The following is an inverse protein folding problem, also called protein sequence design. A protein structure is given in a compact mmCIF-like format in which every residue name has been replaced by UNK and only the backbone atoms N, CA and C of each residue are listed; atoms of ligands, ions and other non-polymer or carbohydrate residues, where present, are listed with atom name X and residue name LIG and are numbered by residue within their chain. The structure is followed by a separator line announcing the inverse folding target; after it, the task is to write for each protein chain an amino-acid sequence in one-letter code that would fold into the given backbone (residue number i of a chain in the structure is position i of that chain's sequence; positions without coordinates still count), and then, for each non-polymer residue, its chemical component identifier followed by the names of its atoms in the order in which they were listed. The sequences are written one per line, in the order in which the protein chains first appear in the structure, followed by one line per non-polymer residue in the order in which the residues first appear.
data_IF_395794111805
#
_entry.id   IF_395794111805
#
_cell.length_a   1.000
_cell.length_b   1.000
_cell.length_c   1.000
_cell.angle_alpha   90.00
_cell.angle_beta   90.00
_cell.angle_gamma   90.00
#
_symmetry.space_group_name_H-M   'P 1'
#
loop_
_entity.id
_entity.type
_entity.pdbx_description
1 polymer ?
#
# COMPACT_ATOMS: atom_id res chain seq x y z
N UNK A 1 -19.99 31.64 29.87
CA UNK A 1 -21.27 30.99 28.72
C UNK A 1 -21.05 29.45 28.46
N UNK A 2 -22.36 28.97 28.73
CA UNK A 2 -22.08 27.42 28.90
C UNK A 2 -22.12 26.98 27.42
N UNK A 3 -21.16 26.71 26.79
CA UNK A 3 -21.57 26.02 25.57
C UNK A 3 -22.64 24.82 25.78
N UNK A 4 -23.51 25.69 24.32
CA UNK A 4 -24.52 24.96 24.17
C UNK A 4 -24.80 23.19 24.28
N UNK A 5 -25.27 22.47 24.59
CA UNK A 5 -25.52 21.10 24.63
C UNK A 5 -25.42 20.65 23.09
N UNK A 6 -24.44 19.91 22.17
CA UNK A 6 -24.35 19.42 20.78
C UNK A 6 -25.35 18.24 20.75
N UNK A 7 -25.26 18.38 19.27
CA UNK A 7 -26.38 17.25 18.64
C UNK A 7 -25.06 16.23 18.17
N UNK A 8 -25.11 15.07 18.39
CA UNK A 8 -23.87 13.94 17.45
C UNK A 8 -25.14 13.19 16.96
N UNK A 9 -25.16 12.96 15.41
CA UNK A 9 -25.23 12.43 14.49
C UNK A 9 -24.26 11.22 13.90
N UNK A 10 -24.58 10.16 13.30
CA UNK A 10 -23.40 9.10 12.33
C UNK A 10 -24.59 9.13 11.32
N UNK A 11 -23.93 9.13 10.12
CA UNK A 11 -24.23 8.79 8.97
C UNK A 11 -23.25 7.00 8.79
N UNK A 12 -24.32 6.45 8.20
CA UNK A 12 -23.77 4.79 7.96
C UNK A 12 -23.94 4.69 6.57
N UNK A 13 -22.52 4.62 5.42
CA UNK A 13 -22.37 4.18 4.31
C UNK A 13 -21.59 2.61 3.88
N UNK A 14 -22.15 2.33 2.94
CA UNK A 14 -22.24 1.38 1.76
C UNK A 14 -22.05 0.85 0.79
N UNK A 15 -21.55 0.24 0.21
CA UNK A 15 -20.98 0.37 -1.71
C UNK A 15 -20.16 -0.12 -2.19
N UNK A 16 -19.46 0.78 -3.27
CA UNK A 16 -18.44 0.53 -3.74
C UNK A 16 -17.38 1.40 -3.76
N UNK A 17 -15.69 1.81 -3.77
CA UNK A 17 -14.74 2.55 -3.89
C UNK A 17 -14.67 2.10 -5.32
N UNK A 18 -15.14 3.10 -5.94
CA UNK A 18 -14.50 3.15 -7.47
C UNK A 18 -12.75 3.59 -7.46
N UNK A 19 -12.03 3.25 -7.64
CA UNK A 19 -10.72 4.07 -7.91
C UNK A 19 -10.72 4.31 -9.08
N UNK A 20 -9.76 5.33 -9.44
CA UNK A 20 -9.47 5.79 -10.78
C UNK A 20 -8.58 4.68 -11.25
N UNK A 21 -8.13 4.16 -12.75
CA UNK A 21 -7.25 3.65 -12.97
C UNK A 21 -5.79 4.29 -13.47
N UNK A 22 -4.83 4.28 -12.48
CA UNK A 22 -3.70 5.05 -13.15
C UNK A 22 -3.00 4.71 -14.39
N UNK A 23 -2.59 5.44 -15.35
CA UNK A 23 -1.69 4.99 -16.63
C UNK A 23 -0.77 4.08 -15.94
N UNK A 24 0.00 2.99 -16.62
CA UNK A 24 1.15 2.55 -16.53
C UNK A 24 1.49 1.60 -15.21
N UNK A 25 0.33 2.03 -14.46
CA UNK A 25 0.46 1.16 -13.13
C UNK A 25 -1.19 1.10 -12.14
N UNK A 26 -1.67 -0.02 -12.21
CA UNK A 26 -3.02 0.13 -11.41
C UNK A 26 -2.82 -0.33 -9.55
N UNK A 27 -2.10 0.91 -9.13
CA UNK A 27 -1.70 0.44 -7.84
C UNK A 27 -3.01 0.72 -7.00
N UNK A 28 -4.19 0.82 -7.35
CA UNK A 28 -5.49 0.75 -6.69
C UNK A 28 -6.50 -0.12 -6.80
N UNK A 29 -6.15 -0.85 -8.17
CA UNK A 29 -6.70 -2.24 -8.86
C UNK A 29 -7.99 -2.44 -8.79
N UNK A 30 -8.84 -1.83 -7.73
CA UNK A 30 -10.42 -1.95 -7.77
C UNK A 30 -11.13 -0.38 -8.30
N UNK A 31 -12.13 -0.59 -8.64
CA UNK A 31 -12.86 -0.03 -9.60
C UNK A 31 -13.55 -0.45 -11.36
N UNK A 32 -14.07 0.10 -11.71
CA UNK A 32 -15.08 -0.03 -12.95
C UNK A 32 -13.33 -0.08 -14.20
N UNK A 33 -13.88 -0.51 -15.30
CA UNK A 33 -12.51 -0.71 -16.62
C UNK A 33 -13.19 0.06 -17.44
N UNK A 34 -12.49 0.77 -18.29
CA UNK A 34 -12.94 1.27 -19.56
C UNK A 34 -12.31 1.02 -20.79
N UNK A 35 -12.72 0.76 -22.08
CA UNK A 35 -11.61 0.58 -22.78
C UNK A 35 -11.05 1.77 -23.57
N UNK A 36 -10.11 2.11 -24.47
CA UNK A 36 -9.58 3.18 -24.94
C UNK A 36 -10.56 4.44 -25.56
N UNK A 37 -11.74 3.86 -25.52
CA UNK A 37 -12.74 4.96 -26.17
C UNK A 37 -13.56 5.34 -25.05
N UNK A 38 -13.16 4.85 -23.95
CA UNK A 38 -13.50 5.72 -22.39
C UNK A 38 -14.77 4.87 -22.14
N UNK A 39 -15.16 3.81 -23.27
CA UNK A 39 -16.86 3.07 -22.79
C UNK A 39 -16.85 2.47 -21.63
N UNK A 40 -17.12 2.11 -20.43
CA UNK A 40 -17.37 1.33 -19.45
C UNK A 40 -17.56 -0.16 -20.16
N UNK A 41 -16.58 -1.32 -19.58
CA UNK A 41 -16.62 -2.28 -20.44
C UNK A 41 -16.88 -3.46 -18.72
N UNK A 42 -17.10 -2.83 -17.97
CA UNK A 42 -16.90 -3.87 -16.75
C UNK A 42 -17.39 -3.03 -15.00
N UNK A 43 -18.14 -3.07 -14.48
CA UNK A 43 -18.30 -2.44 -13.29
C UNK A 43 -18.23 -2.93 -12.04
N UNK A 44 -16.66 -2.29 -11.89
CA UNK A 44 -15.80 -2.99 -10.88
C UNK A 44 -16.00 -1.65 -9.40
N UNK A 45 -15.38 -2.11 -8.07
CA UNK A 45 -14.80 -1.61 -7.32
C UNK A 45 -14.43 -2.40 -5.85
N UNK A 46 -14.09 -1.71 -5.27
CA UNK A 46 -13.97 -2.46 -3.51
C UNK A 46 -15.02 -2.12 -2.53
N UNK A 47 -15.88 -3.04 -2.52
CA UNK A 47 -16.97 -3.54 -1.41
C UNK A 47 -16.65 -2.88 0.07
N UNK A 48 -17.38 -1.88 -0.03
CA UNK A 48 -17.12 -1.94 1.83
C UNK A 48 -19.00 -1.51 2.63
N UNK A 49 -18.61 -1.17 4.16
CA UNK A 49 -19.72 -1.43 4.54
C UNK A 49 -18.90 -0.45 5.59
N UNK A 50 -20.24 -0.33 6.60
CA UNK A 50 -19.62 0.95 7.79
C UNK A 50 -18.62 1.85 7.57
N UNK A 51 -19.05 2.59 6.59
CA UNK A 51 -17.58 3.91 6.32
C UNK A 51 -18.93 4.73 7.21
N UNK A 52 -18.45 5.70 8.00
CA UNK A 52 -19.10 6.52 8.84
C UNK A 52 -18.52 7.91 8.53
N UNK A 53 -19.68 9.02 8.63
CA UNK A 53 -19.77 10.50 8.30
C UNK A 53 -20.35 10.80 9.99
N UNK A 54 -19.43 11.45 10.71
CA UNK A 54 -20.08 11.90 12.12
C UNK A 54 -20.02 13.27 12.25
N UNK A 55 -21.32 13.84 12.46
CA UNK A 55 -21.74 15.40 12.32
C UNK A 55 -22.27 15.72 14.04
N UNK A 56 -21.69 16.82 13.93
CA UNK A 56 -21.50 17.71 15.58
C UNK A 56 -22.23 18.50 14.96
N UNK A 57 -23.42 18.99 15.64
CA UNK A 57 -24.25 20.69 15.36
C UNK A 57 -24.59 20.95 16.44
N UNK A 58 -24.85 22.96 16.67
CA UNK A 58 -25.41 23.52 17.56
C UNK A 58 -26.73 23.99 16.85
N UNK A 59 -28.12 22.96 17.56
CA UNK A 59 -29.13 22.63 17.69
C UNK A 59 -29.95 24.56 17.13
N UNK A 60 -29.13 25.43 18.11
CA UNK A 60 -30.03 26.68 18.30
C UNK A 60 -29.02 27.50 17.28
N UNK A 61 -28.19 26.88 16.54
CA UNK A 61 -27.70 27.58 15.07
C UNK A 61 -26.75 26.61 14.39
N UNK A 62 -27.85 26.07 13.75
CA UNK A 62 -27.72 24.62 12.08
C UNK A 62 -26.44 24.68 11.90
N UNK A 63 -26.38 26.49 11.45
CA UNK A 63 -25.37 26.24 10.30
C UNK A 63 -23.89 25.87 10.84
N UNK A 64 -23.59 25.92 12.74
CA UNK A 64 -22.63 25.60 13.35
C UNK A 64 -22.32 24.31 13.46
N UNK A 65 -22.09 23.52 12.24
CA UNK A 65 -22.27 21.98 12.33
C UNK A 65 -20.48 21.38 11.74
N UNK A 66 -20.12 20.34 11.88
CA UNK A 66 -18.89 19.84 11.56
C UNK A 66 -19.67 18.79 11.34
N UNK A 67 -18.07 18.22 10.10
CA UNK A 67 -18.68 16.69 9.87
C UNK A 67 -17.01 16.12 9.36
N UNK A 68 -16.93 14.66 10.59
CA UNK A 68 -15.71 14.31 10.63
C UNK A 68 -15.97 13.20 9.90
N UNK A 69 -15.17 12.64 8.36
CA UNK A 69 -15.15 11.47 7.87
C UNK A 69 -14.47 10.47 8.64
N UNK A 70 -14.86 9.56 9.10
CA UNK A 70 -14.71 8.46 10.18
C UNK A 70 -14.69 6.57 9.41
N UNK A 71 -13.31 6.19 9.42
CA UNK A 71 -13.22 5.14 8.58
C UNK A 71 -12.78 3.72 9.53
N UNK A 72 -12.88 4.18 10.83
CA UNK A 72 -12.50 2.91 12.26
C UNK A 72 -13.40 2.09 11.70
N UNK A 73 -14.13 2.15 11.76
CA UNK A 73 -15.79 1.13 11.45
C UNK A 73 -15.38 0.73 10.31
N UNK A 74 -14.83 0.49 8.93
CA UNK A 74 -15.27 0.16 7.98
C UNK A 74 -14.99 -1.24 7.35
N UNK A 75 -15.53 -1.58 6.91
CA UNK A 75 -15.20 -3.23 6.59
C UNK A 75 -15.37 -3.69 5.61
N UNK A 76 -14.15 -3.86 4.69
CA UNK A 76 -14.30 -4.51 3.26
C UNK A 76 -14.75 -6.09 2.84
N UNK A 77 -15.88 -6.18 1.92
CA UNK A 77 -16.23 -7.37 1.56
C UNK A 77 -15.35 -7.76 -0.02
N UNK A 78 -14.13 -8.51 0.51
CA UNK A 78 -13.20 -8.70 -0.84
C UNK A 78 -13.85 -10.01 -1.44
N UNK A 79 -14.82 -10.53 -1.31
CA UNK A 79 -15.73 -11.99 -2.08
C UNK A 79 -16.59 -11.21 -2.72
N UNK A 80 -16.96 -9.59 -2.60
CA UNK A 80 -18.25 -9.38 -3.56
C UNK A 80 -17.16 -8.01 -4.11
N UNK A 81 -15.99 -7.89 -4.02
CA UNK A 81 -14.88 -6.96 -4.72
C UNK A 81 -14.74 -7.47 -6.18
N UNK A 82 -14.84 -6.31 -7.06
CA UNK A 82 -13.78 -6.53 -7.98
C UNK A 82 -13.06 -5.78 -8.74
N UNK A 83 -11.63 -6.35 -8.89
CA UNK A 83 -10.64 -5.65 -9.55
C UNK A 83 -10.55 -5.62 -10.67
N UNK A 84 -9.67 -4.92 -11.39
CA UNK A 84 -9.69 -4.72 -12.76
C UNK A 84 -8.40 -5.99 -13.18
N UNK A 85 -9.11 -6.75 -14.27
CA UNK A 85 -8.05 -7.96 -14.60
C UNK A 85 -6.90 -7.69 -14.76
N UNK A 86 -6.57 -6.57 -15.50
CA UNK A 86 -4.57 -6.08 -15.56
C UNK A 86 -3.97 -5.40 -14.35
N UNK A 87 -5.11 -5.48 -13.14
CA UNK A 87 -4.08 -4.93 -11.76
C UNK A 87 -3.25 -5.21 -11.24
N UNK A 88 -2.47 -4.68 -10.51
CA UNK A 88 -1.42 -5.04 -9.53
C UNK A 88 -2.30 -5.88 -8.15
N UNK A 89 -2.94 -6.04 -7.59
CA UNK A 89 -4.12 -6.87 -6.78
C UNK A 89 -4.42 -8.30 -7.86
N UNK A 90 -4.60 -8.09 -9.21
CA UNK A 90 -4.89 -9.35 -10.11
C UNK A 90 -3.96 -10.33 -10.13
N UNK A 91 -2.90 -9.72 -10.11
CA UNK A 91 -1.31 -10.13 -11.02
C UNK A 91 -0.34 -10.17 -9.82
N UNK A 92 -0.85 -9.75 -8.44
CA UNK A 92 0.70 -9.90 -7.31
C UNK A 92 -0.07 -10.60 -6.27
N UNK A 93 0.93 -10.84 -5.64
CA UNK A 93 -0.32 -12.00 -4.25
C UNK A 93 -0.41 -10.92 -3.07
N UNK A 94 -1.09 -9.66 -3.42
CA UNK A 94 -1.86 -9.08 -2.18
C UNK A 94 -2.81 -9.52 -1.50
N UNK A 95 -2.88 -9.08 -0.08
CA UNK A 95 -4.37 -8.86 0.29
C UNK A 95 -4.26 -7.74 1.16
N UNK A 96 -5.63 -7.38 0.73
CA UNK A 96 -6.10 -5.75 1.42
C UNK A 96 -6.74 -6.48 2.73
N UNK A 97 -5.41 -5.44 3.45
CA UNK A 97 -5.64 -5.90 5.18
C UNK A 97 -6.85 -4.47 6.07
N UNK A 98 -6.68 -3.25 5.42
CA UNK A 98 -7.07 -2.32 5.87
C UNK A 98 -7.06 -1.17 5.36
N UNK A 99 -8.20 -0.03 5.27
CA UNK A 99 -7.78 1.67 4.58
C UNK A 99 -7.33 2.30 5.97
N UNK A 100 -6.42 3.07 5.36
CA UNK A 100 -5.87 3.74 6.70
C UNK A 100 -6.05 5.28 6.13
N UNK A 101 -6.39 5.83 7.40
CA UNK A 101 -6.70 7.17 8.10
C UNK A 101 -6.09 7.79 8.99
N UNK A 102 -5.10 8.99 9.03
CA UNK A 102 -4.34 9.26 9.76
C UNK A 102 -4.53 10.97 10.65
N UNK A 103 -4.24 10.94 11.41
CA UNK A 103 -4.23 12.06 12.32
C UNK A 103 -3.06 13.47 11.55
N UNK A 104 -3.47 14.59 11.71
CA UNK A 104 -2.80 15.61 10.91
C UNK A 104 -1.51 15.63 11.20
N UNK A 105 -0.64 15.87 9.84
CA UNK A 105 0.48 15.87 9.40
C UNK A 105 1.18 14.72 9.78
N UNK A 106 1.16 13.38 10.18
CA UNK A 106 1.24 11.93 9.78
C UNK A 106 1.42 12.22 8.47
N UNK A 107 2.68 11.45 8.04
CA UNK A 107 2.87 10.30 6.75
C UNK A 107 3.38 9.47 7.03
N UNK A 108 3.25 9.03 5.51
CA UNK A 108 3.62 7.48 5.89
C UNK A 108 4.91 7.06 6.24
N UNK A 109 5.79 7.80 5.66
CA UNK A 109 7.37 7.31 6.57
C UNK A 109 7.37 6.89 8.16
N UNK A 110 6.45 8.32 8.69
CA UNK A 110 6.34 8.32 10.41
C UNK A 110 5.22 7.04 10.56
N UNK A 111 5.22 6.16 9.91
CA UNK A 111 4.35 4.90 10.37
C UNK A 111 5.51 3.77 9.39
N UNK A 112 6.59 4.01 9.24
CA UNK A 112 7.27 2.90 9.13
C UNK A 112 7.67 2.69 7.48
N UNK A 113 6.71 3.39 6.61
CA UNK A 113 6.64 3.16 4.83
C UNK A 113 7.95 3.83 4.36
N UNK A 114 8.42 3.00 3.37
CA UNK A 114 9.92 3.44 2.32
C UNK A 114 8.97 3.41 1.07
N UNK A 115 9.49 4.99 0.26
CA UNK A 115 8.94 5.26 -1.05
C UNK A 115 8.93 3.72 -1.44
N UNK A 116 8.21 3.17 -2.99
CA UNK A 116 8.69 2.33 -4.23
C UNK A 116 8.70 3.39 -5.12
N UNK A 117 9.90 2.70 -5.88
CA UNK A 117 9.86 3.54 -7.55
C UNK A 117 8.92 3.26 -8.12
N UNK A 118 8.18 3.73 -8.65
CA UNK A 118 6.51 2.92 -9.56
C UNK A 118 6.63 3.74 -11.12
N UNK A 119 6.11 3.31 -11.64
CA UNK A 119 5.78 3.18 -13.06
C UNK A 119 4.40 4.48 -13.34
N UNK A 120 4.87 5.53 -12.33
CA UNK A 120 3.60 6.04 -11.96
C UNK A 120 4.44 7.77 -11.61
N UNK A 121 3.26 8.63 -11.92
CA UNK A 121 3.92 10.02 -10.64
C UNK A 121 3.07 9.93 -9.23
N UNK A 122 4.37 10.29 -8.69
CA UNK A 122 4.56 9.86 -6.89
C UNK A 122 4.84 11.32 -7.20
N UNK A 123 3.83 12.06 -6.26
CA UNK A 123 4.20 13.71 -5.27
C UNK A 123 3.95 13.79 -4.12
N UNK A 124 4.72 14.51 -3.23
CA UNK A 124 4.29 14.97 -1.66
C UNK A 124 2.86 14.82 -1.32
N UNK A 125 2.36 13.95 -0.42
CA UNK A 125 1.35 14.24 0.23
C UNK A 125 1.17 15.61 1.16
N UNK A 126 0.16 15.47 1.03
CA UNK A 126 -0.54 17.39 2.18
C UNK A 126 -1.57 16.12 3.13
N UNK A 127 -1.52 16.69 4.12
CA UNK A 127 -3.12 16.59 5.29
C UNK A 127 -4.30 16.99 4.43
N UNK A 128 -5.44 16.25 4.48
CA UNK A 128 -5.72 14.55 4.69
C UNK A 128 -5.09 13.92 3.37
N UNK A 129 -5.42 12.81 3.80
CA UNK A 129 -4.73 11.54 2.69
C UNK A 129 -5.00 10.27 3.43
N UNK A 130 -5.26 9.02 2.77
CA UNK A 130 -5.76 7.91 2.94
C UNK A 130 -5.22 7.39 1.83
N UNK A 131 -5.36 5.93 2.61
CA UNK A 131 -4.38 4.58 1.93
C UNK A 131 -4.86 3.42 2.04
N UNK A 132 -4.86 2.28 0.68
CA UNK A 132 -5.17 0.91 1.41
C UNK A 132 -3.85 0.33 1.34
N UNK A 133 -3.89 -0.20 2.77
CA UNK A 133 -2.90 -1.11 2.97
C UNK A 133 -2.65 -2.76 2.69
N UNK A 134 -1.92 -3.15 1.89
CA UNK A 134 -1.87 -4.27 1.41
C UNK A 134 -0.95 -5.73 2.17
N UNK A 135 -1.60 -6.60 2.63
CA UNK A 135 -0.42 -7.75 3.02
C UNK A 135 0.40 -8.30 1.89
N UNK A 136 1.47 -8.25 2.00
CA UNK A 136 2.61 -8.81 1.20
C UNK A 136 3.20 -10.12 1.96
N UNK A 137 3.06 -11.51 1.63
CA UNK A 137 3.78 -12.91 2.28
C UNK A 137 4.45 -12.90 1.17
N UNK A 138 6.01 -12.78 2.47
CA UNK A 138 7.42 -12.67 1.55
C UNK A 138 8.32 -14.05 2.24
N UNK A 139 7.05 -15.35 2.47
CA UNK A 139 7.64 -16.37 2.85
C UNK A 139 8.06 -16.35 4.18
N UNK A 140 8.94 -17.53 4.60
CA UNK A 140 9.34 -18.04 5.51
C UNK A 140 10.88 -17.90 5.59
N UNK A 141 11.78 -17.12 6.38
CA UNK A 141 13.35 -17.36 6.37
C UNK A 141 13.82 -18.54 6.83
N UNK A 142 13.23 -19.63 6.72
CA UNK A 142 13.28 -21.15 7.21
C UNK A 142 14.03 -21.49 8.71
N UNK A 143 14.45 -22.21 8.79
CA UNK A 143 15.17 -22.69 10.26
C UNK A 143 15.45 -20.88 10.73
N UNK A 144 16.14 -19.93 10.41
CA UNK A 144 16.86 -18.94 10.56
C UNK A 144 15.79 -17.84 11.25
N UNK A 145 14.33 -17.82 11.43
CA UNK A 145 13.72 -16.87 12.08
C UNK A 145 13.28 -18.15 13.07
N UNK A 146 12.42 -17.73 14.03
CA UNK A 146 11.61 -18.62 14.61
C UNK A 146 10.26 -18.70 14.28
N UNK A 147 9.83 -19.35 12.93
CA UNK A 147 8.33 -19.94 13.34
C UNK A 147 7.60 -18.37 12.41
N UNK A 148 8.30 -17.22 12.33
CA UNK A 148 7.45 -15.99 12.45
C UNK A 148 7.41 -16.30 10.40
N UNK A 149 6.75 -15.60 10.04
CA UNK A 149 5.94 -15.42 8.49
C UNK A 149 6.87 -14.22 8.12
N UNK A 150 8.20 -13.68 7.43
CA UNK A 150 8.83 -12.64 7.22
C UNK A 150 7.02 -11.99 6.42
N UNK A 151 6.56 -11.08 6.69
CA UNK A 151 5.25 -10.12 6.41
C UNK A 151 5.30 -9.16 6.17
N UNK A 152 5.56 -8.46 4.71
CA UNK A 152 5.79 -6.85 4.42
C UNK A 152 4.27 -6.41 4.26
N UNK A 153 4.07 -5.10 4.21
CA UNK A 153 2.75 -3.91 3.92
C UNK A 153 3.27 -3.25 2.67
N UNK A 154 2.66 -3.56 2.06
CA UNK A 154 2.40 -1.96 0.56
C UNK A 154 1.27 -1.11 0.86
N UNK A 155 1.41 -0.09 1.00
CA UNK A 155 0.89 1.29 0.84
C UNK A 155 0.73 1.74 -0.05
N UNK A 156 -0.60 1.87 -0.42
CA UNK A 156 -1.28 2.94 -1.79
C UNK A 156 -1.95 4.09 -1.75
N UNK A 157 -1.25 5.78 -1.46
CA UNK A 157 -2.01 6.39 -0.78
C UNK A 157 -2.60 6.89 -2.06
N UNK A 158 -3.48 8.19 -1.39
CA UNK A 158 -4.18 9.38 -2.51
C UNK A 158 -4.35 10.94 -1.36
N UNK A 159 -4.07 11.58 -1.81
CA UNK A 159 -4.29 12.97 -1.39
C UNK A 159 -5.78 13.22 -1.31
N UNK A 160 -6.38 13.62 -0.57
CA UNK A 160 -8.24 13.70 -0.37
C UNK A 160 -8.71 15.23 -1.02
N UNK A 161 -7.46 16.27 -0.72
CA UNK A 161 -7.52 17.67 -1.22
C UNK A 161 -7.22 18.49 -2.44
N UNK A 162 -6.32 17.68 -3.33
CA UNK A 162 -5.31 18.48 -3.86
C UNK A 162 -6.28 18.10 -6.04
N UNK A 163 -5.84 19.61 -5.84
CA UNK A 163 -6.67 20.10 -7.62
C UNK A 163 -5.86 18.76 -8.48
N UNK A 164 -4.74 18.34 -7.97
CA UNK A 164 -3.60 17.80 -8.77
C UNK A 164 -3.76 16.42 -8.06
N UNK A 165 -3.71 14.99 -8.87
CA UNK A 165 -3.39 13.51 -8.59
C UNK A 165 -2.56 13.83 -7.82
N UNK A 166 -2.53 13.42 -6.33
CA UNK A 166 -1.11 13.13 -5.72
C UNK A 166 -1.06 11.93 -4.97
N UNK A 167 -0.27 10.87 -5.26
CA UNK A 167 -0.52 9.26 -5.02
C UNK A 167 1.58 9.01 -4.41
N UNK A 168 1.11 8.33 -3.68
CA UNK A 168 2.18 7.72 -3.40
C UNK A 168 2.24 6.12 -2.99
N UNK A 169 3.26 5.60 -3.33
CA UNK A 169 3.41 4.08 -2.72
C UNK A 169 4.58 3.80 -2.18
N UNK A 170 4.24 2.66 -0.98
CA UNK A 170 4.93 2.84 -0.02
C UNK A 170 5.61 1.27 0.25
N UNK A 171 6.32 0.57 0.60
CA UNK A 171 6.40 -0.58 1.71
C UNK A 171 6.98 -0.33 3.43
N UNK A 172 6.73 -1.10 3.87
CA UNK A 172 6.70 -1.47 5.16
C UNK A 172 7.41 -2.74 5.55
N UNK A 173 8.65 -3.11 5.72
CA UNK A 173 9.05 -4.10 5.83
C UNK A 173 9.01 -4.77 7.10
N UNK A 174 8.95 -5.92 7.96
CA UNK A 174 9.35 -6.52 8.98
C UNK A 174 10.59 -5.79 10.22
N UNK A 175 10.81 -5.63 11.27
CA UNK A 175 11.49 -4.35 11.34
C UNK A 175 12.00 -2.84 11.23
N UNK A 176 11.18 -2.60 10.23
CA UNK A 176 11.22 -1.54 9.86
C UNK A 176 10.66 -0.45 10.84
N UNK A 177 11.78 0.71 11.05
CA UNK A 177 11.61 1.70 11.95
C UNK A 177 11.61 3.26 11.20
N UNK A 178 10.68 3.94 11.09
CA UNK A 178 11.07 5.65 10.45
C UNK A 178 11.80 5.79 9.13
N UNK A 179 11.03 4.83 8.45
CA UNK A 179 11.16 5.09 6.76
C UNK A 179 12.49 4.66 6.39
N UNK A 180 13.40 4.43 7.42
CA UNK A 180 14.90 3.84 6.90
C UNK A 180 14.90 2.92 6.42
N UNK A 181 15.65 2.13 5.08
CA UNK A 181 16.21 1.37 4.43
C UNK A 181 16.93 -0.08 4.97
N UNK A 182 16.70 0.52 6.68
CA UNK A 182 17.42 -0.76 7.38
C UNK A 182 16.58 -1.71 8.41
N UNK A 183 16.78 -3.04 8.15
CA UNK A 183 15.70 -3.85 8.41
C UNK A 183 16.47 -4.43 9.80
N UNK A 184 15.77 -4.96 10.54
CA UNK A 184 16.04 -5.70 12.15
C UNK A 184 15.84 -7.00 12.06
N UNK A 185 16.04 -7.89 11.27
CA UNK A 185 15.92 -9.28 11.00
C UNK A 185 15.35 -10.24 12.37
N UNK A 186 17.04 -10.33 13.47
CA UNK A 186 16.77 -10.99 14.50
C UNK A 186 18.45 -10.69 15.04
N UNK A 187 18.27 -9.73 16.63
CA UNK A 187 19.25 -9.78 17.10
C UNK A 187 20.42 -8.99 16.53
N UNK A 188 21.66 -9.16 16.20
CA UNK A 188 22.42 -8.59 15.75
C UNK A 188 22.69 -8.70 13.75
N UNK A 189 21.73 -9.21 13.26
CA UNK A 189 21.52 -9.49 12.03
C UNK A 189 20.49 -8.19 11.19
N UNK A 190 21.37 -7.56 10.31
CA UNK A 190 20.71 -6.51 10.14
C UNK A 190 20.54 -6.31 8.62
N UNK A 191 19.16 -6.17 7.54
CA UNK A 191 19.28 -6.21 5.98
C UNK A 191 19.48 -4.77 5.83
N UNK A 192 20.03 -4.08 4.95
CA UNK A 192 20.14 -3.04 4.08
C UNK A 192 19.44 -3.41 2.75
N UNK A 193 18.62 -2.17 2.15
CA UNK A 193 18.25 -2.73 1.00
C UNK A 193 18.41 -0.47 0.24
N UNK A 194 19.48 -0.45 -1.11
CA UNK A 194 19.43 0.52 -1.51
C UNK A 194 18.63 1.51 -2.32
N UNK A 195 17.62 0.43 -3.12
CA UNK A 195 16.51 0.77 -4.14
C UNK A 195 15.44 -0.30 -3.85
N UNK A 196 14.20 -0.04 -3.50
CA UNK A 196 13.25 -0.57 -4.18
C UNK A 196 12.42 -0.20 -5.15
N UNK A 197 11.92 -0.87 -6.30
CA UNK A 197 11.26 -0.45 -7.55
C UNK A 197 9.94 -1.52 -8.00
N UNK A 198 8.82 -0.94 -8.19
CA UNK A 198 8.04 -1.72 -9.01
C UNK A 198 7.94 -1.51 -10.44
N UNK A 199 8.09 -2.61 -11.33
CA UNK A 199 8.35 -2.67 -12.47
C UNK A 199 7.01 -3.28 -13.26
N UNK A 200 6.51 -2.51 -14.29
CA UNK A 200 5.25 -3.28 -14.78
C UNK A 200 5.87 -3.70 -16.38
N UNK A 201 5.64 -5.11 -17.40
CA UNK A 201 5.57 -5.26 -18.29
C UNK A 201 4.50 -6.00 -19.12
N UNK A 202 3.90 -5.48 -20.45
CA UNK A 202 3.13 -6.25 -20.31
C UNK A 202 1.60 -5.93 -20.04
N UNK A 203 1.65 -5.38 -19.08
CA UNK A 203 0.76 -4.75 -18.32
C UNK A 203 0.31 -5.47 -17.51
N UNK A 204 0.51 -6.65 -17.35
CA UNK A 204 0.15 -8.01 -16.40
C UNK A 204 1.05 -8.13 -15.62
N UNK A 205 2.74 -8.29 -16.23
CA UNK A 205 3.66 -8.82 -15.75
C UNK A 205 4.18 -8.15 -14.39
N UNK A 206 3.92 -7.43 -12.60
CA UNK A 206 4.16 -7.18 -11.58
C UNK A 206 5.36 -7.61 -11.33
N UNK A 207 6.73 -7.02 -11.01
CA UNK A 207 7.74 -7.28 -10.71
C UNK A 207 8.15 -5.99 -9.55
N UNK A 208 8.90 -6.45 -8.07
CA UNK A 208 9.21 -6.09 -7.21
C UNK A 208 10.69 -6.17 -6.86
N UNK A 209 11.40 -5.38 -7.08
CA UNK A 209 12.96 -5.24 -7.44
C UNK A 209 13.10 -4.72 -5.73
N UNK A 210 14.18 -5.27 -5.20
CA UNK A 210 14.86 -4.95 -4.46
C UNK A 210 16.75 -5.00 -4.96
N UNK A 211 17.25 -3.51 -4.91
CA UNK A 211 18.02 -3.39 -5.09
C UNK A 211 19.31 -3.49 -4.39
N UNK A 212 20.19 -3.83 -4.61
CA UNK A 212 22.04 -4.07 -3.79
C UNK A 212 21.45 -4.19 -2.18
N UNK A 213 21.33 -5.21 -1.86
CA UNK A 213 20.57 -5.49 -0.58
C UNK A 213 21.78 -6.33 0.02
N UNK A 214 21.96 -5.66 1.19
CA UNK A 214 23.47 -5.77 2.05
C UNK A 214 22.82 -6.89 3.08
N UNK A 215 23.59 -7.81 3.81
CA UNK A 215 23.16 -8.51 5.25
C UNK A 215 24.21 -7.73 5.84
N UNK A 216 24.41 -7.10 7.08
CA UNK A 216 25.22 -6.76 8.25
C UNK A 216 24.58 -7.58 9.04
N UNK A 217 25.98 -8.42 9.71
CA UNK A 217 26.29 -9.17 11.16
C UNK A 217 27.21 -8.72 11.51
N UNK A 218 27.03 -8.65 13.15
CA UNK A 218 28.43 -7.54 14.02
C UNK A 218 29.15 -6.61 13.13
N UNK A 219 28.66 -5.85 12.57
CA UNK A 219 28.70 -4.64 11.87
C UNK A 219 29.74 -5.39 10.83
N UNK A 220 29.74 -6.13 9.61
CA UNK A 220 30.51 -6.50 8.47
C UNK A 220 29.04 -6.79 8.02
N UNK A 221 29.21 -6.08 6.46
CA UNK A 221 28.21 -6.17 5.33
C UNK A 221 28.81 -6.97 4.71
N UNK A 222 27.37 -7.90 3.89
CA UNK A 222 27.77 -8.88 3.03
C UNK A 222 26.71 -8.77 1.86
N UNK A 223 27.42 -8.84 0.48
CA UNK A 223 28.10 -9.56 0.09
C UNK A 223 29.42 -8.21 0.66
N UNK A 224 30.85 -8.35 0.26
CA UNK A 224 31.95 -7.45 0.59
C UNK A 224 32.25 -6.52 -0.58
N UNK A 225 32.37 -7.59 -1.78
CA UNK A 225 32.24 -7.33 -3.32
C UNK A 225 31.14 -7.38 -4.05
N UNK A 226 30.51 -6.69 -4.94
CA UNK A 226 29.25 -6.89 -5.68
C UNK A 226 28.32 -6.83 -5.52
N UNK A 227 27.17 -6.89 -5.79
CA UNK A 227 25.45 -6.71 -5.44
C UNK A 227 24.69 -7.69 -5.79
N UNK A 228 23.98 -7.93 -4.31
CA UNK A 228 22.73 -8.80 -4.03
C UNK A 228 21.29 -7.80 -4.78
N UNK A 229 21.00 -8.64 -5.97
CA UNK A 229 19.42 -8.08 -6.36
C UNK A 229 18.16 -9.05 -5.98
N UNK A 230 17.63 -8.88 -5.58
CA UNK A 230 16.00 -9.83 -5.44
C UNK A 230 14.82 -9.58 -6.22
N UNK A 231 14.25 -9.98 -6.84
CA UNK A 231 13.23 -9.62 -7.60
C UNK A 231 11.99 -11.19 -7.08
N UNK A 232 10.96 -10.27 -7.01
CA UNK A 232 10.01 -10.79 -6.67
C UNK A 232 8.53 -10.65 -7.78
N UNK A 233 7.74 -11.68 -7.79
CA UNK A 233 6.69 -11.81 -9.20
C UNK A 233 5.88 -12.40 -8.59
N UNK A 234 4.56 -12.16 -9.02
CA UNK A 234 3.26 -12.99 -9.24
C UNK A 234 2.73 -13.52 -10.55
N UNK A 235 1.90 -14.43 -10.44
CA UNK A 235 1.77 -15.05 -11.41
C UNK A 235 0.72 -13.97 -12.73
N UNK A 236 1.63 -13.65 -14.10
CA UNK A 236 1.48 -12.43 -14.84
C UNK A 236 0.08 -13.28 -15.61
N UNK A 237 -0.55 -14.65 -15.76
CA UNK A 237 -1.53 -15.17 -16.00
C UNK A 237 -2.73 -14.51 -14.89
N UNK A 238 -2.47 -14.07 -13.70
CA UNK A 238 -3.55 -13.84 -12.99
C UNK A 238 -4.23 -15.30 -11.82
N UNK A 239 -3.90 -16.19 -12.63
CA UNK A 239 -4.40 -17.56 -12.21
C UNK A 239 -4.43 -18.24 -10.62
N UNK A 240 -3.17 -17.58 -10.18
CA UNK A 240 -2.65 -17.66 -9.21
C UNK A 240 -2.49 -16.68 -8.54
N UNK A 241 -3.34 -16.29 -7.69
CA UNK A 241 -2.91 -15.13 -6.46
C UNK A 241 -2.50 -15.15 -5.56
N UNK A 242 -1.73 -16.35 -4.84
CA UNK A 242 -1.46 -16.38 -3.57
C UNK A 242 0.28 -16.56 -3.65
N UNK A 243 0.83 -17.56 -4.40
CA UNK A 243 1.87 -17.45 -4.77
C UNK A 243 2.87 -16.49 -5.36
N UNK A 244 4.19 -16.18 -4.41
CA UNK A 244 5.24 -15.21 -4.38
C UNK A 244 6.35 -16.51 -5.14
N UNK A 245 6.65 -15.65 -6.21
CA UNK A 245 7.93 -15.96 -7.04
C UNK A 245 9.16 -15.04 -6.29
N UNK A 246 10.24 -15.77 -6.43
CA UNK A 246 11.41 -14.92 -5.92
C UNK A 246 12.54 -15.67 -6.90
N UNK A 247 13.48 -14.90 -7.47
CA UNK A 247 14.52 -14.75 -8.14
C UNK A 247 15.94 -13.75 -7.20
N UNK A 248 17.02 -14.40 -7.08
CA UNK A 248 18.16 -13.34 -6.27
C UNK A 248 19.20 -13.65 -7.41
N UNK A 249 19.66 -12.39 -7.89
CA UNK A 249 20.88 -12.10 -8.53
C UNK A 249 21.74 -11.80 -8.10
N UNK A 250 23.77 -12.44 -7.68
CA UNK A 250 24.26 -11.75 -7.60
C UNK A 250 25.64 -11.52 -8.61
N UNK A 251 26.05 -10.54 -8.72
CA UNK A 251 27.15 -9.96 -9.79
C UNK A 251 28.49 -9.46 -8.86
N UNK A 252 29.57 -9.79 -8.95
CA UNK A 252 30.77 -9.97 -8.65
C UNK A 252 31.11 -8.44 -9.29
N UNK A 253 31.56 -7.52 -8.74
CA UNK A 253 32.27 -6.56 -9.14
C UNK A 253 34.16 -7.15 -9.44
N UNK A 254 34.29 -7.49 -10.60
CA UNK A 254 35.76 -7.73 -10.93
C UNK A 254 36.25 -6.70 -10.52
N UNK A 255 37.52 -6.53 -9.60
CA UNK A 255 38.15 -5.70 -9.75
C UNK A 255 38.81 -5.00 -10.98
#
# INVERSE_FOLDING_TARGET
MQAGARVETRFLFWGNLNFYNLPGFDLFSFGSAYNQQGQEISQGGLNFSNLAIDMSFNPEKTSDSSFNFNISQIIFDISNSLARSNSLYSHFPLKLNQMVQVNEKSMPADLGYISIDAPLAQDTLTYPWFGLEFGLNLGSLGALAAKTDLAAKVLAVWGANSKDQKVFVGIKLPGANGGKKEFDIQGFIKLTIKGIEFTVTNDTTYLLKFNSIALNVFSVSFPRYGQTNLLLFGDPSGKDRETLGWYGAYVNKKE
#
